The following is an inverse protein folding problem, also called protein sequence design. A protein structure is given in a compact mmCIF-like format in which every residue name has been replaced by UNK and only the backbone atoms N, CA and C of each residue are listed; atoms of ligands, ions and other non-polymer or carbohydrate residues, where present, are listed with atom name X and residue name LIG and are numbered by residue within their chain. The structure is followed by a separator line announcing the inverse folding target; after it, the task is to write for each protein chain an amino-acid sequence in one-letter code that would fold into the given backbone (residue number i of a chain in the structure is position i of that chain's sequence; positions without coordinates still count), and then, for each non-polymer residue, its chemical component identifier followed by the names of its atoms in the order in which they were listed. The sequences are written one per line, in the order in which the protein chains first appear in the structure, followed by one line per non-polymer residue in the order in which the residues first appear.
data_IF_596257547395
#
_entry.id   IF_596257547395
#
_cell.length_a   1.000
_cell.length_b   1.000
_cell.length_c   1.000
_cell.angle_alpha   90.00
_cell.angle_beta   90.00
_cell.angle_gamma   90.00
#
_symmetry.space_group_name_H-M   'P 1'
#
loop_
_entity.id
_entity.type
_entity.pdbx_description
1 polymer ?
#
# COMPACT_ATOMS: atom_id res chain seq x y z
N UNK A 1 -28.29 -53.83 -7.68
CA UNK A 1 -27.66 -53.07 -7.86
C UNK A 1 -27.35 -52.28 -9.58
N UNK A 2 -27.37 -50.67 -9.23
CA UNK A 2 -27.68 -49.80 -10.48
C UNK A 2 -26.72 -48.98 -10.58
N UNK A 3 -25.33 -48.82 -10.79
CA UNK A 3 -24.83 -47.51 -9.89
C UNK A 3 -25.14 -46.23 -11.18
N UNK A 4 -25.08 -45.30 -10.64
CA UNK A 4 -24.98 -43.85 -11.13
C UNK A 4 -23.48 -43.42 -11.42
N UNK A 5 -23.02 -43.18 -12.60
CA UNK A 5 -21.73 -42.03 -12.54
C UNK A 5 -22.47 -40.71 -12.54
N UNK A 6 -22.19 -40.24 -11.13
CA UNK A 6 -21.98 -38.61 -11.31
C UNK A 6 -20.80 -38.13 -12.17
N UNK A 7 -21.18 -37.15 -13.05
CA UNK A 7 -20.50 -36.73 -13.64
C UNK A 7 -20.05 -35.09 -13.07
N UNK A 8 -18.89 -35.14 -12.47
CA UNK A 8 -18.49 -33.78 -11.69
C UNK A 8 -18.77 -33.04 -13.15
N UNK A 9 -18.83 -31.45 -13.37
CA UNK A 9 -19.13 -30.73 -14.30
C UNK A 9 -17.67 -29.60 -13.78
N UNK A 10 -16.64 -29.81 -14.05
CA UNK A 10 -15.19 -29.04 -14.18
C UNK A 10 -15.93 -27.55 -14.29
N UNK A 11 -15.98 -26.47 -13.40
CA UNK A 11 -15.93 -24.98 -13.82
C UNK A 11 -14.74 -24.82 -14.14
N UNK A 12 -14.16 -24.57 -15.55
CA UNK A 12 -13.40 -24.02 -15.70
C UNK A 12 -13.12 -22.74 -15.16
N UNK A 13 -12.03 -22.23 -14.59
CA UNK A 13 -11.97 -20.78 -14.16
C UNK A 13 -11.31 -20.50 -15.14
N UNK A 14 -12.57 -19.27 -15.49
CA UNK A 14 -12.24 -17.97 -16.81
C UNK A 14 -11.19 -17.45 -16.62
N UNK A 15 -9.93 -17.98 -16.94
CA UNK A 15 -9.27 -16.53 -17.37
C UNK A 15 -9.75 -15.28 -17.64
N UNK A 16 -9.04 -14.43 -16.91
CA UNK A 16 -9.63 -13.02 -16.96
C UNK A 16 -8.84 -12.91 -18.21
N UNK A 17 -9.32 -12.54 -19.18
CA UNK A 17 -8.95 -11.76 -20.68
C UNK A 17 -8.21 -10.88 -20.49
N UNK A 18 -6.84 -10.83 -20.40
CA UNK A 18 -5.55 -9.34 -19.79
C UNK A 18 -5.96 -8.87 -21.23
N UNK A 19 -6.66 -7.59 -21.60
CA UNK A 19 -6.74 -6.60 -22.56
C UNK A 19 -6.15 -5.66 -22.10
N UNK A 20 -4.76 -5.54 -23.86
CA UNK A 20 -3.04 -4.83 -23.36
C UNK A 20 -3.67 -3.40 -23.59
N UNK A 21 -4.93 -3.24 -23.94
CA UNK A 21 -5.38 -1.87 -24.50
C UNK A 21 -6.33 -0.62 -23.61
N UNK A 22 -6.27 -1.52 -22.25
CA UNK A 22 -7.25 -0.98 -21.39
C UNK A 22 -6.36 -1.64 -19.99
N UNK A 23 -5.30 -1.41 -19.42
CA UNK A 23 -4.46 -1.36 -18.13
C UNK A 23 -4.80 -0.54 -17.42
N UNK A 24 -5.25 -1.31 -15.89
CA UNK A 24 -4.95 -0.22 -15.14
C UNK A 24 -3.95 -0.12 -14.24
N UNK A 25 -3.90 0.53 -13.14
CA UNK A 25 -2.86 0.41 -11.64
C UNK A 25 -3.03 -1.09 -10.84
N UNK A 26 -4.40 -0.99 -10.24
CA UNK A 26 -3.74 -2.41 -9.74
C UNK A 26 -3.45 -3.86 -10.84
N UNK A 27 -3.39 -3.30 -11.98
CA UNK A 27 -2.74 -5.03 -12.34
C UNK A 27 -1.26 -4.62 -12.89
N UNK A 28 -0.83 -3.97 -12.46
CA UNK A 28 0.51 -3.58 -12.50
C UNK A 28 1.25 -5.15 -11.91
N UNK A 29 2.69 -5.06 -12.81
CA UNK A 29 3.37 -6.10 -11.29
C UNK A 29 5.03 -6.16 -11.95
N UNK A 30 5.61 -6.52 -11.26
CA UNK A 30 6.88 -6.19 -10.81
C UNK A 30 7.95 -6.52 -12.53
N UNK A 31 8.43 -5.03 -12.65
CA UNK A 31 8.83 -5.19 -13.74
C UNK A 31 8.45 -4.47 -14.85
N UNK A 32 6.77 -4.11 -14.63
CA UNK A 32 5.83 -2.76 -15.27
C UNK A 32 6.95 -1.11 -14.94
N UNK A 33 6.16 -0.86 -16.56
CA UNK A 33 6.65 0.44 -15.88
C UNK A 33 5.19 1.68 -16.01
N UNK A 34 5.40 2.31 -15.79
CA UNK A 34 4.00 3.48 -15.08
C UNK A 34 4.90 5.15 -15.49
N UNK A 35 3.78 6.06 -15.80
CA UNK A 35 4.24 7.85 -15.84
C UNK A 35 3.69 8.39 -14.79
N UNK A 36 4.14 9.24 -13.94
CA UNK A 36 3.77 10.25 -13.06
C UNK A 36 4.34 10.89 -12.64
N UNK A 37 4.18 11.84 -12.44
CA UNK A 37 4.79 13.85 -12.29
C UNK A 37 5.57 13.73 -13.12
N UNK A 38 5.67 13.83 -14.55
CA UNK A 38 6.27 13.80 -15.40
C UNK A 38 7.78 12.73 -15.25
N UNK A 39 7.85 11.53 -14.50
CA UNK A 39 8.37 10.48 -14.81
C UNK A 39 8.16 9.43 -14.87
N UNK A 40 9.22 8.30 -14.98
CA UNK A 40 8.99 7.19 -15.26
C UNK A 40 9.60 6.35 -14.11
N UNK A 41 8.18 5.53 -13.64
CA UNK A 41 8.27 4.75 -12.41
C UNK A 41 8.34 3.37 -12.97
N UNK A 42 9.39 2.41 -12.56
CA UNK A 42 9.24 0.74 -12.51
C UNK A 42 8.92 0.48 -11.15
N UNK A 43 7.83 -0.15 -11.29
CA UNK A 43 7.16 -1.33 -10.39
C UNK A 43 8.53 -2.12 -9.76
N UNK A 44 8.81 -2.62 -8.79
CA UNK A 44 9.76 -3.37 -8.27
C UNK A 44 9.60 -4.51 -7.37
N UNK A 45 8.29 -4.42 -6.89
CA UNK A 45 7.54 -5.19 -5.86
C UNK A 45 6.19 -5.30 -5.71
N UNK A 46 5.03 -5.86 -5.38
CA UNK A 46 3.88 -5.91 -5.07
C UNK A 46 3.89 -6.40 -3.35
N UNK A 47 3.41 -5.80 -2.69
CA UNK A 47 3.17 -6.51 -1.23
C UNK A 47 1.45 -6.40 -1.23
N UNK A 48 1.41 -6.60 -0.13
CA UNK A 48 0.01 -7.23 0.41
C UNK A 48 -0.08 -7.25 2.01
N UNK A 49 -0.93 -5.78 2.73
CA UNK A 49 -1.61 -5.73 3.67
C UNK A 49 -2.72 -6.53 4.14
N UNK A 50 -2.52 -7.26 5.06
CA UNK A 50 -4.08 -7.94 5.96
C UNK A 50 -4.14 -6.73 7.42
N UNK A 51 -5.19 -5.78 7.12
CA UNK A 51 -5.30 -4.94 8.42
C UNK A 51 -6.85 -5.68 9.13
N UNK A 52 -6.84 -6.96 9.08
CA UNK A 52 -7.78 -7.57 10.02
C UNK A 52 -9.32 -7.07 9.29
N UNK A 53 -10.22 -7.75 10.14
CA UNK A 53 -11.45 -8.01 9.59
C UNK A 53 -12.16 -7.96 7.97
N UNK A 54 -11.54 -8.52 7.02
CA UNK A 54 -11.25 -8.71 5.84
C UNK A 54 -11.06 -7.18 4.61
N UNK A 55 -10.26 -6.12 5.79
CA UNK A 55 -9.77 -5.28 4.80
C UNK A 55 -8.27 -5.73 4.77
N UNK A 56 -8.29 -5.41 3.13
CA UNK A 56 -6.65 -5.68 2.64
C UNK A 56 -6.38 -4.30 2.31
N UNK A 57 -4.53 -3.90 2.44
CA UNK A 57 -4.02 -3.24 1.03
C UNK A 57 -3.31 -3.41 0.08
N UNK A 58 -3.00 -2.96 -0.38
CA UNK A 58 -1.96 -3.38 -1.60
C UNK A 58 -1.32 -2.23 -2.04
N UNK A 59 -0.06 -2.44 -1.82
CA UNK A 59 1.16 -1.61 -2.37
C UNK A 59 2.32 -2.20 -3.35
N UNK A 60 2.39 -1.10 -4.09
CA UNK A 60 3.63 -1.50 -5.02
C UNK A 60 4.56 -0.59 -4.98
N UNK A 61 6.05 -1.14 -4.52
CA UNK A 61 6.95 -0.11 -4.49
C UNK A 61 7.18 -0.16 -6.12
N UNK A 62 7.75 1.22 -6.15
CA UNK A 62 7.83 1.69 -7.29
C UNK A 62 9.42 2.80 -6.91
N UNK A 63 10.18 2.59 -8.57
CA UNK A 63 11.66 2.99 -8.29
C UNK A 63 11.91 3.83 -9.43
N UNK A 64 12.91 5.46 -9.24
CA UNK A 64 12.69 5.92 -10.32
C UNK A 64 14.27 6.41 -10.22
N UNK A 65 15.04 6.40 -10.76
CA UNK A 65 16.59 6.22 -10.26
C UNK A 65 17.04 5.90 -8.81
N UNK A 66 17.04 6.72 -8.16
CA UNK A 66 17.60 6.52 -6.72
C UNK A 66 16.19 6.96 -5.68
N UNK A 67 15.03 7.50 -6.43
CA UNK A 67 13.90 7.52 -5.92
C UNK A 67 12.89 6.63 -5.80
N UNK A 68 12.58 6.11 -4.51
CA UNK A 68 11.63 5.19 -4.13
C UNK A 68 10.12 5.52 -3.67
N UNK A 69 9.09 5.21 -4.60
CA UNK A 69 7.82 5.47 -3.81
C UNK A 69 6.98 4.91 -3.36
N UNK A 70 5.70 4.55 -2.89
CA UNK A 70 4.83 3.60 -2.72
C UNK A 70 3.31 3.79 -3.27
N UNK A 71 2.89 3.07 -3.75
CA UNK A 71 1.84 3.97 -4.35
C UNK A 71 1.17 2.43 -3.67
N UNK A 72 -0.22 2.50 -2.76
CA UNK A 72 -0.86 2.05 -1.71
C UNK A 72 -2.43 2.23 -2.45
N UNK A 73 -2.99 1.32 -2.53
CA UNK A 73 -4.35 0.87 -2.80
C UNK A 73 -5.41 0.33 -1.78
N UNK A 74 -6.34 0.94 -1.00
CA UNK A 74 -7.61 0.22 -0.53
C UNK A 74 -9.01 0.51 -0.50
N UNK A 75 -9.87 -0.50 -0.30
CA UNK A 75 -10.84 -0.71 -0.39
C UNK A 75 -11.63 -0.61 1.12
N UNK A 76 -12.24 0.28 1.37
CA UNK A 76 -13.07 0.39 2.47
C UNK A 76 -14.68 0.74 2.26
N UNK A 77 -15.22 1.76 2.33
CA UNK A 77 -16.07 2.26 1.74
C UNK A 77 -15.88 3.25 -0.27
N UNK A 78 -14.84 2.75 -0.41
CA UNK A 78 -14.37 3.38 -2.15
C UNK A 78 -13.38 2.92 -2.02
N UNK A 79 -12.66 2.66 -3.46
CA UNK A 79 -11.16 3.12 -3.84
C UNK A 79 -10.44 4.03 -3.55
N UNK A 80 -9.10 3.99 -2.68
CA UNK A 80 -8.36 4.85 -2.32
C UNK A 80 -6.96 4.58 -3.31
N UNK A 81 -6.23 5.52 -3.16
CA UNK A 81 -5.09 6.04 -3.82
C UNK A 81 -4.29 6.66 -3.12
N UNK A 82 -2.93 6.12 -2.60
CA UNK A 82 -2.13 7.20 -1.73
C UNK A 82 -0.32 6.89 -2.47
N UNK A 83 0.36 8.07 -2.78
CA UNK A 83 1.63 8.22 -3.31
C UNK A 83 2.57 8.37 -2.23
N UNK A 84 3.09 7.69 -2.03
CA UNK A 84 3.77 7.55 -0.52
C UNK A 84 5.32 7.33 -0.42
N UNK A 85 6.22 8.09 0.22
CA UNK A 85 7.21 7.98 0.33
C UNK A 85 7.80 7.51 1.92
N UNK A 86 8.62 6.46 2.35
CA UNK A 86 9.01 6.16 3.56
C UNK A 86 10.40 7.27 4.18
N UNK A 87 10.00 7.65 5.18
CA UNK A 87 10.41 8.22 5.99
C UNK A 87 10.91 7.52 7.59
N UNK A 88 12.62 7.99 8.08
CA UNK A 88 12.47 8.05 9.41
C UNK A 88 11.63 8.49 10.47
N UNK A 89 11.42 8.02 11.62
CA UNK A 89 10.44 8.59 12.43
C UNK A 89 10.82 9.48 12.95
N UNK A 90 12.51 9.41 13.18
CA UNK A 90 13.22 10.99 13.83
C UNK A 90 13.21 12.15 12.85
N UNK A 91 12.76 12.09 11.20
CA UNK A 91 12.62 13.00 10.82
C UNK A 91 11.57 14.43 11.16
N UNK A 92 10.30 13.19 11.31
CA UNK A 92 9.14 13.66 11.60
C UNK A 92 9.18 14.54 12.79
N UNK A 93 9.71 13.82 14.22
CA UNK A 93 9.89 14.06 15.56
C UNK A 93 10.73 13.35 16.00
N UNK A 94 11.69 13.93 16.36
CA UNK A 94 13.29 13.10 17.03
C UNK A 94 12.79 12.75 17.86
N UNK A 95 11.49 12.67 19.15
CA UNK A 95 11.18 12.04 20.40
C UNK A 95 9.72 11.28 19.86
N UNK A 96 9.62 11.15 19.03
CA UNK A 96 8.47 9.98 18.99
C UNK A 96 8.45 8.91 18.90
N UNK A 97 9.33 8.40 18.90
CA UNK A 97 9.99 6.85 19.22
C UNK A 97 9.86 6.43 20.60
N UNK A 98 10.80 7.60 21.36
CA UNK A 98 10.63 7.58 22.98
C UNK A 98 9.64 7.72 23.34
N UNK A 99 8.19 8.49 22.91
CA UNK A 99 6.88 9.15 23.31
C UNK A 99 6.26 7.78 22.94
N UNK A 100 5.67 7.13 21.55
CA UNK A 100 5.53 5.60 21.38
C UNK A 100 5.75 4.45 22.51
N UNK A 101 7.24 4.76 22.90
CA UNK A 101 7.87 3.48 23.60
C UNK A 101 7.97 3.80 25.57
N UNK A 102 6.89 4.65 25.65
CA UNK A 102 6.68 5.02 27.27
C UNK A 102 5.09 5.08 27.29
N UNK A 103 4.27 5.48 25.91
CA UNK A 103 2.81 5.71 26.06
C UNK A 103 2.10 4.40 25.25
N UNK A 104 2.86 3.82 24.42
CA UNK A 104 2.61 2.56 23.84
C UNK A 104 1.82 3.01 22.23
N UNK A 105 1.20 4.46 22.50
CA UNK A 105 0.59 5.00 21.43
C UNK A 105 1.65 6.06 20.82
N UNK A 106 1.60 6.42 19.63
CA UNK A 106 1.98 7.86 19.36
C UNK A 106 0.70 9.11 19.40
N UNK A 107 1.10 10.07 19.55
CA UNK A 107 0.50 11.23 19.91
C UNK A 107 -0.94 11.36 18.52
N UNK A 108 -1.79 11.28 19.46
CA UNK A 108 -3.19 11.71 18.21
C UNK A 108 -3.08 13.19 17.16
N UNK A 109 -2.07 13.47 17.35
CA UNK A 109 -1.89 15.00 16.46
C UNK A 109 -0.32 15.10 16.49
N UNK A 110 0.15 15.09 14.75
CA UNK A 110 1.77 15.19 14.59
C UNK A 110 1.70 16.62 13.67
N UNK A 111 2.45 17.09 13.63
CA UNK A 111 2.81 18.52 13.26
C UNK A 111 4.47 18.41 12.50
N UNK A 112 4.34 18.13 10.79
CA UNK A 112 5.36 17.87 10.27
C UNK A 112 5.27 19.04 8.85
N UNK A 113 6.24 19.67 8.42
CA UNK A 113 6.37 20.46 7.49
C UNK A 113 5.53 21.90 7.47
N UNK A 114 4.58 21.55 8.12
CA UNK A 114 4.08 22.93 8.04
C UNK A 114 2.54 22.35 8.15
N UNK A 115 2.05 21.23 8.25
CA UNK A 115 1.21 20.48 7.91
C UNK A 115 0.93 19.81 9.46
N UNK A 116 -0.53 19.64 10.22
CA UNK A 116 -1.22 19.35 11.14
C UNK A 116 -1.62 17.92 10.73
N UNK A 117 -1.53 16.82 11.03
CA UNK A 117 -2.40 15.71 10.70
C UNK A 117 -2.86 15.25 12.00
N UNK A 118 -3.95 14.72 12.12
CA UNK A 118 -4.78 14.05 13.29
C UNK A 118 -5.13 12.84 12.60
N UNK A 119 -5.16 11.63 13.91
CA UNK A 119 -5.26 10.20 14.29
C UNK A 119 -6.40 10.08 13.64
N UNK A 120 -6.31 9.24 12.47
CA UNK A 120 -7.51 8.77 11.75
C UNK A 120 -8.57 6.98 12.06
N UNK A 121 -7.46 6.36 12.07
CA UNK A 121 -7.52 5.02 12.39
C UNK A 121 -5.93 4.22 13.32
N UNK A 122 -5.76 3.36 13.67
CA UNK A 122 -4.71 2.32 14.06
C UNK A 122 -5.17 1.42 14.66
N UNK A 123 -4.34 0.20 14.17
CA UNK A 123 -4.67 -0.86 14.26
C UNK A 123 -3.34 -2.11 14.34
N UNK A 124 -3.45 -3.10 14.28
CA UNK A 124 -2.68 -4.44 14.26
C UNK A 124 -2.69 -4.68 12.85
N UNK A 125 -1.68 -5.70 11.99
CA UNK A 125 -1.91 -6.35 10.67
C UNK A 125 -0.44 -7.58 10.80
N UNK A 126 -0.93 -7.85 9.42
CA UNK A 126 0.29 -8.71 8.38
C UNK A 126 0.54 -8.19 7.54
N UNK A 127 1.91 -7.82 7.28
CA UNK A 127 2.35 -7.80 6.00
C UNK A 127 3.11 -9.29 5.49
N UNK A 128 2.60 -9.09 4.20
CA UNK A 128 3.22 -10.02 2.85
C UNK A 128 4.08 -9.57 1.98
N UNK A 129 5.22 -9.75 2.07
CA UNK A 129 6.41 -9.47 0.89
C UNK A 129 5.44 -9.75 0.16
N UNK A 130 5.57 -9.11 -1.23
CA UNK A 130 5.59 -9.66 -2.57
C UNK A 130 4.04 -10.78 -2.09
N UNK A 131 3.27 -10.22 -1.71
CA UNK A 131 1.84 -10.72 -1.88
C UNK A 131 1.71 -11.97 -0.83
N UNK A 132 2.67 -12.81 -1.10
CA UNK A 132 3.09 -13.87 -0.38
C UNK A 132 3.81 -14.52 0.43
N UNK A 133 3.82 -15.79 1.21
CA UNK A 133 4.56 -16.60 2.04
C UNK A 133 3.96 -16.12 3.66
N UNK A 134 5.07 -15.83 4.24
CA UNK A 134 4.74 -15.99 5.94
C UNK A 134 4.40 -14.01 6.10
N UNK A 135 3.42 -13.88 7.28
CA UNK A 135 2.79 -12.80 7.51
C UNK A 135 4.08 -12.28 8.25
N UNK A 136 4.34 -11.11 8.13
CA UNK A 136 4.79 -10.07 9.21
C UNK A 136 3.85 -9.14 10.04
N UNK A 137 3.83 -9.57 11.46
CA UNK A 137 2.81 -8.78 12.14
C UNK A 137 3.32 -7.06 12.61
N UNK A 138 2.84 -6.17 12.45
CA UNK A 138 2.66 -4.96 12.90
C UNK A 138 1.82 -4.78 13.32
N UNK A 139 1.83 -3.09 13.84
CA UNK A 139 1.11 -2.00 14.35
C UNK A 139 1.64 -0.92 13.39
N UNK A 140 0.16 -0.31 13.43
CA UNK A 140 0.33 1.18 12.70
C UNK A 140 -0.51 1.96 13.16
N UNK A 141 -0.82 3.26 12.76
CA UNK A 141 -0.91 4.61 13.12
C UNK A 141 -1.35 5.32 11.60
N UNK A 142 -2.58 5.66 11.24
CA UNK A 142 -2.84 6.30 10.54
C UNK A 142 -3.20 7.61 10.61
N UNK A 143 -3.06 9.11 9.91
CA UNK A 143 -3.44 10.19 10.44
C UNK A 143 -3.64 10.67 8.85
N UNK A 144 -4.17 11.81 8.80
CA UNK A 144 -5.09 12.74 7.78
C UNK A 144 -4.53 14.32 7.82
N UNK A 145 -4.39 14.90 7.17
CA UNK A 145 -4.51 16.39 7.22
C UNK A 145 -5.70 16.77 7.50
N UNK A 146 -6.42 18.28 7.97
CA UNK A 146 -7.79 18.73 8.26
C UNK A 146 -8.22 18.98 6.81
N UNK A 147 -7.37 19.14 6.02
CA UNK A 147 -8.01 19.55 4.42
C UNK A 147 -8.26 17.42 3.77
N UNK A 148 -7.48 16.78 4.42
CA UNK A 148 -8.12 15.53 4.03
C UNK A 148 -7.08 15.38 2.32
N UNK A 149 -6.26 15.77 2.10
CA UNK A 149 -5.62 15.91 1.04
C UNK A 149 -3.89 15.37 1.24
N UNK A 150 -3.24 15.43 2.34
CA UNK A 150 -2.12 14.31 3.19
C UNK A 150 -2.21 13.41 3.68
N UNK A 151 -1.74 12.40 4.17
CA UNK A 151 -1.69 11.78 4.56
C UNK A 151 0.08 11.28 5.24
N UNK A 152 -0.20 10.31 6.31
CA UNK A 152 0.87 9.93 7.33
C UNK A 152 0.81 8.80 7.72
N UNK A 153 1.38 7.69 7.59
CA UNK A 153 1.34 6.24 8.86
C UNK A 153 2.77 6.15 9.21
N UNK A 154 2.50 5.65 10.70
CA UNK A 154 3.93 5.33 11.44
C UNK A 154 3.29 3.76 11.54
N UNK A 155 4.48 3.00 11.21
CA UNK A 155 4.69 1.79 11.34
C UNK A 155 5.62 0.95 12.54
N UNK A 156 4.67 -0.01 13.29
CA UNK A 156 5.93 -0.78 14.03
C UNK A 156 6.00 -1.95 14.13
N UNK A 157 7.06 -2.52 13.29
CA UNK A 157 7.41 -3.60 13.37
C UNK A 157 8.49 -4.27 14.65
N UNK A 158 8.05 -5.62 15.35
CA UNK A 158 8.59 -6.04 16.58
C UNK A 158 8.18 -4.73 17.85
N UNK A 159 9.32 -4.78 18.41
CA UNK A 159 9.30 -3.90 19.89
C UNK A 159 10.05 -2.87 19.57
N UNK A 160 10.78 -2.23 18.59
CA UNK A 160 11.53 -1.02 18.68
C UNK A 160 11.68 -0.85 17.19
N UNK A 161 11.56 -1.34 16.46
CA UNK A 161 11.49 -0.89 14.78
C UNK A 161 10.23 0.11 14.55
N UNK A 162 10.76 1.33 13.69
CA UNK A 162 9.62 2.02 13.42
C UNK A 162 10.16 2.99 12.13
N UNK A 163 8.84 3.11 11.47
CA UNK A 163 9.28 3.72 10.15
C UNK A 163 7.67 4.15 9.64
N UNK A 164 7.88 5.38 9.25
CA UNK A 164 7.12 6.58 8.84
C UNK A 164 6.95 6.48 7.21
N UNK A 165 5.55 6.63 6.97
CA UNK A 165 5.38 6.96 5.41
C UNK A 165 4.43 8.46 5.38
N UNK A 166 5.01 8.87 4.61
CA UNK A 166 4.03 10.35 4.24
C UNK A 166 3.92 10.69 2.32
N UNK A 167 2.95 10.89 2.48
CA UNK A 167 2.56 11.17 0.96
C UNK A 167 0.93 11.42 0.77
N UNK A 168 0.55 11.60 -0.44
CA UNK A 168 -1.02 12.43 -0.66
C UNK A 168 -1.64 11.36 -1.43
N UNK A 169 -3.15 11.90 -1.04
CA UNK A 169 -3.90 11.28 -2.00
C UNK A 169 -3.82 11.79 -3.36
N UNK A 170 -3.96 10.41 -4.33
CA UNK A 170 -3.96 10.43 -5.61
C UNK A 170 -4.91 9.69 -6.77
N UNK A 171 -5.51 10.20 -7.96
CA UNK A 171 -6.04 9.72 -9.19
C UNK A 171 -5.82 8.69 -10.07
N UNK A 172 -6.13 7.88 -9.90
CA UNK A 172 -5.97 6.69 -11.24
C UNK A 172 -5.65 7.66 -12.45
N UNK A 173 -6.14 8.31 -13.06
CA UNK A 173 -5.98 9.01 -14.05
C UNK A 173 -5.10 10.27 -14.49
N UNK A 174 -4.25 9.81 -13.14
CA UNK A 174 -2.96 11.26 -12.75
C UNK A 174 -1.72 10.40 -13.36
N UNK A 175 -2.24 8.98 -13.36
CA UNK A 175 -1.10 8.01 -14.03
C UNK A 175 -1.04 7.57 -15.30
N UNK A 176 0.02 7.52 -16.15
CA UNK A 176 -0.19 6.71 -18.01
C UNK A 176 0.65 6.37 -18.52
N UNK A 177 0.54 5.71 -19.36
CA UNK A 177 1.90 4.62 -20.09
C UNK A 177 2.15 3.76 -19.01
N UNK A 178 1.07 3.02 -18.93
CA UNK A 178 1.34 1.74 -18.14
C UNK A 178 1.93 0.69 -18.79
N UNK A 179 2.91 -0.10 -19.18
CA UNK A 179 3.47 -0.52 -19.99
C UNK A 179 4.12 -1.88 -19.22
N UNK A 180 3.93 -3.07 -19.67
CA UNK A 180 4.24 -4.59 -19.31
C UNK A 180 5.46 -4.71 -19.60
N UNK A 181 6.62 -5.31 -18.85
CA UNK A 181 7.97 -5.30 -18.83
C UNK A 181 8.40 -6.32 -20.52
N UNK A 182 7.23 -6.96 -20.86
CA UNK A 182 7.13 -7.33 -22.22
C UNK A 182 6.25 -6.73 -22.80
N UNK A 183 6.51 -5.98 -24.32
CA UNK A 183 5.72 -5.42 -25.02
C UNK A 183 4.81 -6.54 -25.77
N UNK A 184 4.17 -7.01 -25.77
CA UNK A 184 2.96 -8.53 -26.53
C UNK A 184 3.89 -8.73 -26.83
#
# INVERSE_FOLDING_TARGET
MIFWPFGKKNKGKKEASFDPTNLTLEQMQPGWMVDFDMKTWQVVARHRYDMGDGFEMIEWELRSGAETRYLCREEDDGIYWTWMRKEALGVIDPNLRNHILKYEDPPEVIDFQGVRYEMESYGGGYFYRNGTGPGIPFLYWDYESEEGERVLTIEQWGDTDFEAAIGEYVQEYQFSNILPRDGL
#
